data_IF_467060283420
#
_entry.id   IF_467060283420
#
_cell.length_a   1.000
_cell.length_b   1.000
_cell.length_c   1.000
_cell.angle_alpha   90.00
_cell.angle_beta   90.00
_cell.angle_gamma   90.00
#
_symmetry.space_group_name_H-M   'P 1'
#
loop_
_entity.id
_entity.type
_entity.pdbx_description
1 polymer ?
#
# COMPACT_ATOMS: atom_id res chain seq x y z
N UNK A 1 3.26 2.70 0.40
CA UNK A 1 3.30 2.05 -0.87
C UNK A 1 2.78 0.94 -0.89
N UNK A 2 1.58 1.23 -0.58
CA UNK A 2 0.52 0.12 -0.19
C UNK A 2 -0.19 -1.01 -1.43
N UNK A 3 0.46 -0.61 -2.88
CA UNK A 3 0.08 -1.61 -3.69
C UNK A 3 1.48 -1.81 -4.37
N UNK A 4 1.28 -2.83 -5.44
CA UNK A 4 2.44 -3.30 -6.20
C UNK A 4 1.46 -4.03 -7.11
N UNK A 5 1.63 -3.38 -8.69
CA UNK A 5 1.24 -4.06 -9.54
C UNK A 5 2.18 -4.71 -10.49
N UNK A 6 1.37 -6.01 -11.03
CA UNK A 6 2.28 -7.20 -11.24
C UNK A 6 1.28 -7.98 -12.45
N UNK A 7 2.04 -8.61 -13.66
CA UNK A 7 1.18 -9.01 -14.59
C UNK A 7 0.61 -10.27 -13.62
N UNK A 8 1.32 -11.13 -13.14
CA UNK A 8 0.96 -12.49 -11.69
C UNK A 8 1.21 -12.10 -10.57
N UNK A 9 -0.11 -12.85 -9.91
CA UNK A 9 -0.20 -12.79 -8.58
C UNK A 9 0.73 -14.30 -7.84
N UNK A 10 1.98 -14.25 -8.15
CA UNK A 10 2.49 -15.42 -7.78
C UNK A 10 3.01 -15.07 -6.22
N UNK A 11 4.05 -16.30 -6.15
CA UNK A 11 5.09 -16.25 -4.73
C UNK A 11 5.80 -15.54 -4.92
N UNK A 12 6.52 -15.10 -6.14
CA UNK A 12 7.60 -14.12 -6.24
C UNK A 12 7.61 -13.14 -6.34
N UNK A 13 5.83 -12.54 -6.66
CA UNK A 13 5.08 -10.93 -7.05
C UNK A 13 5.09 -10.92 -4.88
N UNK A 14 4.87 -12.09 -4.60
CA UNK A 14 4.91 -11.67 -3.36
C UNK A 14 5.37 -11.76 -2.33
N UNK A 15 6.61 -12.27 -2.51
CA UNK A 15 7.92 -12.29 -1.88
C UNK A 15 9.20 -10.40 -2.05
N UNK A 16 8.43 -10.27 -3.35
CA UNK A 16 9.17 -9.17 -3.47
C UNK A 16 8.43 -7.86 -3.18
N UNK A 17 7.04 -7.64 -2.91
CA UNK A 17 5.78 -6.96 -2.05
C UNK A 17 6.41 -6.97 -1.15
N UNK A 18 6.49 -8.27 -0.12
CA UNK A 18 6.76 -8.10 1.88
C UNK A 18 8.32 -7.43 1.80
N UNK A 19 9.32 -8.23 0.53
CA UNK A 19 10.58 -7.82 0.98
C UNK A 19 10.73 -6.34 0.55
N UNK A 20 9.97 -5.60 0.15
CA UNK A 20 10.26 -4.21 -0.22
C UNK A 20 9.65 -3.30 0.60
N UNK A 21 8.69 -4.40 1.53
CA UNK A 21 7.78 -3.00 2.54
C UNK A 21 8.70 -3.22 3.64
N UNK A 22 9.54 -4.43 3.87
CA UNK A 22 10.09 -4.29 5.09
C UNK A 22 11.52 -3.43 5.33
N UNK A 23 11.98 -3.26 4.14
CA UNK A 23 13.38 -2.88 3.77
C UNK A 23 12.77 -1.16 3.94
N UNK A 24 11.55 -1.05 3.51
CA UNK A 24 11.37 0.51 2.81
C UNK A 24 10.26 1.26 4.36
N UNK A 25 10.04 0.27 5.59
CA UNK A 25 9.12 0.82 6.35
C UNK A 25 10.07 -0.19 8.02
N UNK A 26 10.97 -1.26 7.58
CA UNK A 26 11.52 -1.72 8.77
C UNK A 26 10.54 -2.84 9.13
N UNK A 27 10.68 -3.83 10.22
CA UNK A 27 9.94 -4.79 10.67
C UNK A 27 8.99 -4.37 11.59
N UNK A 28 7.54 -4.89 10.99
CA UNK A 28 6.56 -4.33 11.70
C UNK A 28 6.22 -5.79 12.96
N UNK A 29 5.73 -4.63 14.16
CA UNK A 29 5.31 -5.67 15.05
C UNK A 29 4.08 -6.88 14.47
N UNK A 30 3.11 -6.45 13.88
CA UNK A 30 1.78 -7.29 13.88
C UNK A 30 1.99 -7.08 12.03
N UNK A 31 2.03 -8.26 11.18
CA UNK A 31 1.61 -8.28 9.58
C UNK A 31 0.10 -8.86 9.19
N UNK A 32 -0.58 -8.22 9.10
CA UNK A 32 -2.05 -9.16 9.08
C UNK A 32 -1.73 -9.31 7.37
N UNK A 33 -2.51 -10.27 6.44
CA UNK A 33 -2.57 -10.52 5.41
C UNK A 33 -3.80 -11.68 5.19
N UNK A 34 -4.19 -11.27 4.32
CA UNK A 34 -5.38 -12.29 3.88
C UNK A 34 -4.73 -13.85 3.84
N UNK A 35 -5.65 -15.05 3.84
CA UNK A 35 -5.61 -16.37 3.91
C UNK A 35 -5.21 -16.58 1.97
N UNK A 36 -4.42 -16.15 1.13
CA UNK A 36 -3.96 -16.66 0.22
C UNK A 36 -2.19 -17.06 0.37
N UNK A 37 -2.39 -18.31 -0.37
CA UNK A 37 -1.28 -19.54 0.03
C UNK A 37 0.17 -18.76 -0.42
N UNK A 38 0.32 -17.97 -1.21
CA UNK A 38 1.51 -17.09 -1.63
C UNK A 38 2.28 -16.12 -0.85
N UNK A 39 1.24 -15.44 -0.20
CA UNK A 39 1.62 -14.56 0.81
C UNK A 39 2.35 -15.18 2.38
N UNK A 40 1.65 -16.46 2.74
CA UNK A 40 2.32 -17.48 3.38
C UNK A 40 3.47 -17.72 3.34
N UNK A 41 3.81 -18.84 2.16
CA UNK A 41 4.91 -18.77 1.66
C UNK A 41 5.92 -17.85 1.82
N UNK A 42 5.57 -16.15 1.11
CA UNK A 42 6.47 -15.66 1.14
C UNK A 42 6.55 -14.95 2.47
N UNK A 43 6.31 -14.80 3.43
CA UNK A 43 6.10 -14.37 5.01
C UNK A 43 7.48 -15.80 5.18
N UNK A 44 6.95 -16.71 5.35
CA UNK A 44 8.18 -18.27 6.04
C UNK A 44 9.39 -17.70 5.56
N UNK A 45 9.43 -17.62 4.04
CA UNK A 45 10.76 -17.58 3.46
C UNK A 45 11.76 -16.23 3.65
N UNK A 46 10.88 -15.49 4.04
CA UNK A 46 11.46 -13.64 4.47
C UNK A 46 11.73 -13.89 5.85
N UNK A 47 10.79 -14.32 7.08
CA UNK A 47 11.22 -14.87 8.02
C UNK A 47 12.55 -15.49 8.52
N UNK A 48 12.84 -17.02 7.99
CA UNK A 48 14.43 -17.44 7.55
C UNK A 48 15.32 -16.45 6.94
N UNK A 49 14.72 -15.35 6.33
CA UNK A 49 15.97 -14.49 6.06
C UNK A 49 16.28 -13.22 6.87
N UNK A 50 15.40 -13.22 8.19
CA UNK A 50 15.77 -12.38 9.16
C UNK A 50 14.68 -11.35 8.65
N UNK A 51 14.07 -10.88 7.92
CA UNK A 51 13.15 -9.93 7.49
C UNK A 51 12.17 -9.71 8.79
N UNK A 52 11.52 -10.61 9.06
CA UNK A 52 10.21 -10.80 9.97
C UNK A 52 10.60 -11.81 11.09
N UNK A 53 11.75 -11.23 11.77
CA UNK A 53 12.36 -12.68 13.01
C UNK A 53 10.93 -12.35 14.22
N UNK A 54 10.48 -11.50 14.75
CA UNK A 54 10.30 -10.46 15.23
C UNK A 54 8.44 -10.14 15.15
N UNK A 55 8.02 -10.37 14.08
CA UNK A 55 6.68 -10.14 13.37
C UNK A 55 6.15 -11.59 13.77
N UNK A 56 4.62 -10.81 14.46
CA UNK A 56 3.71 -11.65 14.46
C UNK A 56 2.66 -11.89 13.32
N UNK A 57 2.56 -12.64 12.54
CA UNK A 57 1.53 -12.89 11.31
C UNK A 57 -0.35 -13.05 11.67
N UNK A 58 -1.17 -12.69 11.03
CA UNK A 58 -2.43 -12.85 11.44
C UNK A 58 -3.09 -12.84 10.78
N UNK A 59 -4.04 -13.21 10.24
CA UNK A 59 -5.40 -13.99 9.28
C UNK A 59 -6.43 -13.48 9.10
N UNK A 60 -6.86 -12.34 10.81
CA UNK A 60 -7.95 -12.35 10.81
C UNK A 60 -8.93 -11.30 10.33
N UNK A 61 -10.23 -12.14 10.20
CA UNK A 61 -11.24 -11.14 8.92
C UNK A 61 -11.87 -9.71 9.06
N UNK A 62 -11.71 -9.08 10.53
CA UNK A 62 -11.69 -8.22 10.56
C UNK A 62 -10.75 -7.60 9.97
N UNK A 63 -9.43 -7.68 10.46
CA UNK A 63 -8.19 -6.72 10.41
C UNK A 63 -8.60 -6.58 8.25
N UNK A 64 -8.57 -7.54 8.10
CA UNK A 64 -8.69 -7.83 6.39
C UNK A 64 -10.04 -7.12 6.11
N UNK A 65 -10.69 -6.86 6.57
CA UNK A 65 -12.11 -5.75 6.37
C UNK A 65 -11.32 -4.59 6.43
N UNK A 66 -10.49 -3.88 7.46
CA UNK A 66 -9.82 -2.68 7.50
C UNK A 66 -9.00 -2.30 5.90
N UNK A 67 -8.00 -3.68 5.84
CA UNK A 67 -7.49 -3.47 4.73
C UNK A 67 -8.08 -3.15 2.98
N UNK A 68 -9.32 -4.30 3.04
CA UNK A 68 -9.89 -3.90 2.00
C UNK A 68 -10.90 -2.83 2.04
N UNK A 69 -11.09 -2.06 3.35
CA UNK A 69 -11.50 -0.75 3.25
C UNK A 69 -10.60 0.68 2.94
N UNK A 70 -9.36 0.43 3.22
CA UNK A 70 -8.38 1.29 2.68
C UNK A 70 -8.11 1.21 1.16
N UNK A 71 -8.22 0.30 0.98
CA UNK A 71 -7.96 -0.22 -0.98
C UNK A 71 -9.40 0.55 -1.80
N UNK A 72 -10.50 0.55 -0.92
CA UNK A 72 -11.91 1.30 -1.53
C UNK A 72 -11.95 2.55 -2.67
N UNK A 73 -10.93 3.49 -2.14
CA UNK A 73 -10.65 4.23 -3.02
C UNK A 73 -10.61 4.14 -4.29
N UNK A 74 -9.23 3.46 -3.87
CA UNK A 74 -8.66 2.88 -5.50
C UNK A 74 -9.56 2.20 -6.10
N UNK A 75 -9.84 0.79 -5.71
CA UNK A 75 -10.71 0.06 -6.52
C UNK A 75 -11.97 0.80 -7.50
N UNK A 76 -12.80 1.92 -6.58
CA UNK A 76 -13.69 2.60 -7.28
C UNK A 76 -12.95 3.29 -8.39
N UNK A 77 -12.28 4.30 -8.02
CA UNK A 77 -11.65 4.99 -9.55
C UNK A 77 -11.15 4.08 -10.73
N UNK A 78 -11.00 2.53 -10.55
CA UNK A 78 -10.61 1.66 -11.43
C UNK A 78 -11.86 0.98 -11.84
N UNK A 79 -12.54 1.02 -11.04
CA UNK A 79 -13.89 0.13 -11.73
C UNK A 79 -14.74 1.21 -12.96
N UNK A 80 -14.42 2.63 -12.84
CA UNK A 80 -15.12 3.77 -13.86
C UNK A 80 -14.28 3.56 -15.12
N UNK A 81 -13.02 3.05 -14.62
CA UNK A 81 -12.06 3.27 -15.83
C UNK A 81 -11.95 2.38 -17.05
N UNK A 82 -11.68 2.63 -18.12
CA UNK A 82 -11.68 1.58 -19.62
C UNK A 82 -10.47 0.93 -19.01
N UNK A 83 -9.63 0.96 -18.34
CA UNK A 83 -8.53 0.52 -18.20
C UNK A 83 -7.23 0.85 -18.55
N UNK A 84 -6.39 0.45 -18.06
CA UNK A 84 -4.79 0.91 -18.85
C UNK A 84 -4.10 -0.04 -19.56
N UNK A 85 -3.83 0.88 -21.07
CA UNK A 85 -3.21 0.16 -21.74
C UNK A 85 -1.88 -0.26 -21.69
N UNK A 86 -1.27 0.25 -20.66
CA UNK A 86 0.19 -0.62 -20.41
C UNK A 86 0.16 -0.74 -18.96
N UNK A 87 0.71 -1.43 -18.07
CA UNK A 87 1.67 -1.73 -17.12
C UNK A 87 2.24 -0.48 -16.42
N UNK A 88 3.03 -0.11 -17.34
CA UNK A 88 3.62 0.85 -16.83
C UNK A 88 3.10 2.41 -16.43
N UNK A 89 2.07 2.60 -17.67
CA UNK A 89 1.16 3.80 -17.00
C UNK A 89 0.10 3.57 -16.00
N UNK A 90 -0.29 2.43 -15.52
CA UNK A 90 -0.94 1.75 -14.67
C UNK A 90 -0.20 1.92 -13.07
N UNK A 91 0.70 1.84 -13.13
CA UNK A 91 1.63 1.66 -12.15
C UNK A 91 2.26 3.10 -11.73
N UNK A 92 2.25 4.04 -12.74
CA UNK A 92 2.95 5.48 -12.40
C UNK A 92 1.21 6.62 -11.87
N UNK A 93 -0.22 5.95 -12.44
CA UNK A 93 -1.01 5.98 -12.05
C UNK A 93 -1.44 6.13 -10.46
N UNK A 94 -1.16 4.90 -10.41
CA UNK A 94 -1.77 4.33 -8.75
C UNK A 94 -0.34 4.72 -7.95
N UNK A 95 0.68 4.94 -8.03
CA UNK A 95 1.70 5.69 -7.42
C UNK A 95 1.15 7.22 -7.26
N UNK A 96 1.00 7.80 -8.17
CA UNK A 96 0.16 9.29 -7.99
C UNK A 96 -0.76 9.48 -7.02
N UNK A 97 -2.19 8.25 -7.53
CA UNK A 97 -3.26 8.25 -6.75
C UNK A 97 -2.39 8.00 -5.08
N UNK A 98 -1.65 6.98 -4.49
CA UNK A 98 -1.28 6.70 -3.85
C UNK A 98 -0.60 7.82 -2.70
N UNK A 99 0.28 8.55 -3.22
CA UNK A 99 0.90 9.88 -3.07
C UNK A 99 0.02 11.27 -2.60
N UNK A 100 -0.98 11.06 -3.29
CA UNK A 100 -2.19 12.05 -3.18
C UNK A 100 -2.79 11.73 -1.44
N UNK A 101 -3.51 10.42 -1.27
CA UNK A 101 -3.63 9.51 -0.67
C UNK A 101 -3.22 9.54 0.51
N UNK A 102 -1.74 9.63 0.67
CA UNK A 102 -0.89 9.62 1.82
C UNK A 102 -0.84 11.01 2.51
N UNK A 103 -1.15 11.84 1.65
CA UNK A 103 -0.52 13.12 1.91
C UNK A 103 -1.88 13.79 2.57
N UNK A 104 -3.30 13.41 2.20
CA UNK A 104 -4.33 13.56 2.67
C UNK A 104 -4.54 12.81 4.06
N UNK A 105 -4.21 11.66 4.53
CA UNK A 105 -3.82 10.67 6.00
C UNK A 105 -3.19 11.89 6.66
N UNK A 106 -1.90 12.53 6.19
CA UNK A 106 -1.00 13.08 6.97
C UNK A 106 -1.17 14.34 7.24
N UNK A 107 -2.33 15.32 6.60
CA UNK A 107 -3.15 16.35 7.00
C UNK A 107 -4.08 15.99 7.58
N UNK A 108 -4.99 14.61 7.73
CA UNK A 108 -5.62 14.44 8.28
C UNK A 108 -5.45 14.24 9.80
N UNK A 109 -4.01 13.66 10.08
CA UNK A 109 -3.93 13.39 11.33
C UNK A 109 -3.40 14.26 12.38
N UNK A 110 -2.59 15.51 11.64
CA UNK A 110 -2.21 16.36 12.23
C UNK A 110 -3.57 17.26 12.57
N UNK A 111 -5.03 17.15 12.96
CA UNK A 111 -5.55 17.42 13.94
C UNK A 111 -5.82 18.66 13.68
N UNK A 112 -5.82 19.41 12.54
CA UNK A 112 -6.06 21.30 12.66
C UNK A 112 -7.28 21.36 12.32
N UNK A 113 -8.03 22.33 13.49
CA UNK A 113 -9.46 22.89 13.55
C UNK A 113 -10.28 22.90 12.88
N UNK A 114 -9.77 23.45 11.59
CA UNK A 114 -10.30 23.92 10.09
C UNK A 114 -9.69 22.95 9.18
N UNK A 115 -9.86 21.69 8.77
CA UNK A 115 -9.56 20.67 8.27
C UNK A 115 -10.07 21.41 6.49
N UNK A 116 -9.15 21.68 5.89
CA UNK A 116 -9.25 21.43 4.45
C UNK A 116 -8.29 20.88 3.54
N UNK A 117 -8.94 19.66 2.79
CA UNK A 117 -7.73 19.17 2.06
C UNK A 117 -7.89 20.20 0.55
N UNK A 118 -6.86 20.68 -0.36
CA UNK A 118 -6.84 20.75 -1.56
C UNK A 118 -5.34 20.11 -2.35
N UNK A 119 -5.76 18.92 -3.22
CA UNK A 119 -4.76 18.64 -3.46
C UNK A 119 -3.78 19.12 -4.64
N UNK A 120 -4.19 20.06 -5.24
CA UNK A 120 -3.33 21.20 -5.97
C UNK A 120 -2.37 22.14 -5.14
N UNK A 121 -2.87 22.81 -3.84
CA UNK A 121 -2.39 23.43 -2.62
C UNK A 121 -1.32 22.79 -2.16
N UNK A 122 -1.56 21.60 -1.92
CA UNK A 122 -0.34 20.15 -0.86
C UNK A 122 0.68 20.15 -1.92
N UNK A 123 0.31 20.13 -3.38
CA UNK A 123 1.75 19.24 -4.42
C UNK A 123 1.99 21.04 -4.74
N UNK A 124 1.32 22.41 -4.68
CA UNK A 124 2.28 23.24 -4.72
C UNK A 124 3.35 23.91 -3.74
N UNK A 125 2.74 23.32 -2.61
CA UNK A 125 3.66 23.73 -1.44
C UNK A 125 5.36 22.63 -1.59
N UNK A 126 4.53 21.41 -1.89
CA UNK A 126 6.01 20.60 -2.05
C UNK A 126 7.03 21.08 -3.72
N UNK A 127 6.06 21.62 -4.15
CA UNK A 127 6.92 22.03 -5.24
C UNK A 127 7.65 23.59 -4.87
N UNK A 128 7.02 23.96 -4.18
CA UNK A 128 8.22 25.52 -3.89
C UNK A 128 9.11 25.34 -2.46
N UNK A 129 8.78 23.78 -1.72
CA UNK A 129 10.23 23.80 -0.64
C UNK A 129 11.48 23.11 -1.46
N UNK A 130 10.79 22.15 -3.03
CA UNK A 130 11.95 21.55 -3.35
C UNK A 130 12.90 22.33 -4.67
#
# INVERSE_FOLDING_TARGET
MDIQLRKTRDHQAAYAFMKRLVKAFGEPTVLTTDKAPALLCAFNKLKEQDFYRRTTHCTVKHLNNLIEQDHRHVKRRFAKSTGFQSLRHASRTLKGIETVHALYKQKRSLQQPNFVFSTYNELQQLLTIA
#
